data_IF_739430951657
#
_entry.id   IF_739430951657
#
_cell.length_a   1.000
_cell.length_b   1.000
_cell.length_c   1.000
_cell.angle_alpha   90.00
_cell.angle_beta   90.00
_cell.angle_gamma   90.00
#
_symmetry.space_group_name_H-M   'P 1'
#
loop_
_entity.id
_entity.type
_entity.pdbx_description
1 polymer ?
#
# COMPACT_ATOMS: atom_id res chain seq x y z
N UNK A 1 7.42 -12.36 -9.26
CA UNK A 1 6.83 -11.14 -9.44
C UNK A 1 5.73 -10.60 -9.06
N UNK A 2 5.51 -9.57 -8.15
CA UNK A 2 4.26 -9.17 -7.06
C UNK A 2 4.51 -7.89 -6.52
N UNK A 3 5.29 -6.90 -6.83
CA UNK A 3 5.93 -6.27 -6.01
C UNK A 3 6.26 -5.06 -6.75
N UNK A 4 5.39 -3.85 -7.28
CA UNK A 4 5.69 -2.85 -8.02
C UNK A 4 7.00 -1.46 -7.44
N UNK A 5 6.65 -1.50 -6.75
CA UNK A 5 7.57 -0.35 -5.79
C UNK A 5 8.18 -0.86 -4.33
N UNK A 6 9.05 -0.22 -3.61
CA UNK A 6 9.88 -0.29 -2.22
C UNK A 6 9.92 0.77 -1.98
N UNK A 7 10.03 1.64 -0.63
CA UNK A 7 9.89 2.25 0.08
C UNK A 7 10.81 1.31 1.78
N UNK A 8 12.10 2.50 1.77
CA UNK A 8 12.64 2.14 2.89
C UNK A 8 13.37 3.28 3.45
N UNK A 9 12.58 3.95 4.83
CA UNK A 9 13.07 4.77 5.57
C UNK A 9 13.81 3.96 6.70
N UNK A 10 15.76 5.12 6.84
CA UNK A 10 16.90 4.41 7.43
C UNK A 10 16.37 5.35 9.05
N UNK A 11 17.67 4.77 9.75
CA UNK A 11 17.66 5.21 11.46
C UNK A 11 16.89 3.88 12.29
N UNK A 12 17.10 4.37 13.28
CA UNK A 12 16.80 3.83 14.82
C UNK A 12 15.18 2.92 14.50
N UNK A 13 14.77 1.55 14.21
CA UNK A 13 13.72 1.21 13.55
C UNK A 13 13.75 1.42 12.34
N UNK A 14 14.55 0.98 11.77
CA UNK A 14 14.41 0.89 9.74
C UNK A 14 12.87 -0.19 9.58
N UNK A 15 12.69 0.71 8.49
CA UNK A 15 11.23 -0.07 7.94
C UNK A 15 11.51 0.17 6.35
N UNK A 16 11.31 -1.16 6.32
CA UNK A 16 11.18 -1.65 4.51
C UNK A 16 9.52 -1.66 3.77
N UNK A 17 8.94 -0.81 3.44
CA UNK A 17 7.63 -1.43 2.59
C UNK A 17 7.72 -1.76 1.13
N UNK A 18 6.72 -2.82 1.16
CA UNK A 18 6.96 -3.75 -0.29
C UNK A 18 5.59 -3.19 -0.96
N UNK A 19 5.53 -2.32 -1.81
CA UNK A 19 3.88 -2.29 -2.56
C UNK A 19 3.96 -2.76 -3.93
N UNK A 20 2.25 -2.90 -4.46
CA UNK A 20 1.87 -3.44 -5.79
C UNK A 20 0.40 -3.10 -5.56
N UNK A 21 0.88 -2.64 -7.14
CA UNK A 21 -0.18 -1.55 -7.95
C UNK A 21 -1.14 -2.42 -8.48
N UNK A 22 -2.70 -2.53 -8.60
CA UNK A 22 -3.38 -2.86 -9.53
C UNK A 22 -4.27 -1.55 -10.10
N UNK A 23 -4.27 -1.52 -11.42
CA UNK A 23 -4.60 -0.49 -12.01
C UNK A 23 -6.20 -1.79 -12.92
N UNK A 24 -7.20 -2.17 -12.40
CA UNK A 24 -8.18 -2.60 -12.33
C UNK A 24 -9.70 -1.59 -12.95
N UNK A 25 -10.18 -2.36 -13.81
CA UNK A 25 -11.78 -1.45 -13.76
C UNK A 25 -12.38 -1.79 -12.82
N UNK A 26 -13.46 -1.05 -12.78
CA UNK A 26 -14.49 -1.73 -11.41
C UNK A 26 -15.01 -2.91 -11.51
N UNK A 27 -15.12 -3.43 -12.87
CA UNK A 27 -15.91 -4.79 -12.73
C UNK A 27 -14.76 -5.90 -12.64
N UNK A 28 -13.32 -5.41 -12.53
CA UNK A 28 -12.29 -6.44 -12.71
C UNK A 28 -12.11 -6.27 -11.01
N UNK A 29 -12.44 -7.00 -10.31
CA UNK A 29 -11.70 -7.27 -8.14
C UNK A 29 -10.36 -7.98 -8.66
N UNK A 30 -9.48 -7.27 -7.58
CA UNK A 30 -8.35 -8.27 -7.18
C UNK A 30 -8.97 -8.86 -6.45
N UNK A 31 -8.23 -10.52 -7.22
CA UNK A 31 -8.29 -11.59 -6.77
C UNK A 31 -7.40 -12.31 -5.61
N UNK A 32 -7.90 -13.77 -5.18
CA UNK A 32 -6.95 -13.76 -3.52
C UNK A 32 -5.39 -14.17 -4.24
N UNK A 33 -5.09 -14.31 -5.51
CA UNK A 33 -3.68 -15.27 -5.80
C UNK A 33 -2.95 -13.81 -6.04
N UNK A 34 -3.87 -12.68 -6.36
CA UNK A 34 -3.14 -11.34 -6.69
C UNK A 34 -2.55 -11.38 -5.23
N UNK A 35 -2.90 -11.38 -4.11
CA UNK A 35 -2.58 -10.90 -2.60
C UNK A 35 -1.57 -12.08 -2.46
N UNK A 36 -2.09 -13.28 -2.39
CA UNK A 36 -1.51 -14.38 -2.45
C UNK A 36 0.35 -14.20 -2.74
N UNK A 37 -0.04 -13.78 -3.92
CA UNK A 37 1.80 -13.21 -4.77
C UNK A 37 2.59 -12.58 -3.48
N UNK A 38 1.66 -11.06 -3.75
CA UNK A 38 2.43 -10.30 -2.78
C UNK A 38 2.99 -10.58 -1.13
N UNK A 39 1.93 -11.48 -0.56
CA UNK A 39 2.04 -12.02 0.48
C UNK A 39 3.27 -13.13 0.77
N UNK A 40 3.59 -14.05 -0.90
CA UNK A 40 4.84 -15.12 -0.98
C UNK A 40 6.06 -13.96 -1.03
N UNK A 41 6.20 -13.14 -1.72
CA UNK A 41 7.29 -12.05 -1.67
C UNK A 41 7.33 -11.45 -0.25
N UNK A 42 6.49 -11.14 0.48
CA UNK A 42 6.31 -10.38 1.97
C UNK A 42 7.06 -12.00 2.75
N UNK A 43 6.93 -12.51 2.63
CA UNK A 43 7.25 -13.50 3.62
C UNK A 43 8.48 -14.49 3.13
N UNK A 44 8.87 -14.28 2.40
CA UNK A 44 10.16 -14.90 1.56
C UNK A 44 11.11 -13.22 1.87
N UNK A 45 10.94 -12.37 1.96
CA UNK A 45 11.86 -11.06 2.43
C UNK A 45 11.85 -10.57 4.03
N UNK A 46 12.49 -11.70 4.85
CA UNK A 46 12.87 -11.07 6.03
C UNK A 46 13.13 -9.47 7.06
N UNK A 47 13.57 -9.16 5.50
CA UNK A 47 13.64 -7.57 6.59
C UNK A 47 12.45 -6.64 6.01
N UNK A 48 11.86 -7.13 4.93
CA UNK A 48 10.25 -6.07 4.82
C UNK A 48 9.38 -6.51 5.86
N UNK A 49 9.42 -4.74 6.47
CA UNK A 49 8.47 -4.97 7.74
C UNK A 49 6.82 -4.84 7.57
N UNK A 50 5.95 -3.99 6.03
CA UNK A 50 4.69 -4.11 6.15
C UNK A 50 4.55 -4.56 4.16
N UNK A 51 3.92 -5.13 3.63
CA UNK A 51 3.17 -5.26 2.12
C UNK A 51 2.19 -4.47 2.25
N UNK A 52 1.86 -3.53 0.93
CA UNK A 52 0.67 -2.79 0.76
C UNK A 52 0.14 -3.32 -0.58
N UNK A 53 -0.83 -3.81 -0.94
CA UNK A 53 -1.35 -3.53 -2.69
C UNK A 53 -2.58 -3.10 -2.43
N UNK A 54 -2.56 -1.71 -3.13
CA UNK A 54 -3.50 -0.46 -3.35
C UNK A 54 -3.83 -0.77 -4.98
N UNK A 55 -5.53 -1.00 -5.42
CA UNK A 55 -5.91 -0.84 -6.49
C UNK A 55 -7.06 0.10 -6.54
N UNK A 56 -7.13 0.57 -8.67
CA UNK A 56 -8.57 1.34 -8.24
C UNK A 56 -9.30 0.75 -8.35
N UNK A 57 -9.77 -0.23 -8.58
CA UNK A 57 -11.19 -1.01 -8.20
C UNK A 57 -11.44 -1.29 -6.75
N UNK A 58 -11.66 -2.86 -6.64
CA UNK A 58 -12.06 -3.28 -4.72
C UNK A 58 -11.97 -4.81 -5.63
N UNK A 59 -11.52 -5.13 -4.05
CA UNK A 59 -10.88 -6.76 -3.95
C UNK A 59 -12.18 -7.84 -3.36
N UNK A 60 -12.15 -9.04 -4.02
CA UNK A 60 -13.13 -10.10 -4.33
C UNK A 60 -13.41 -10.39 -2.54
N UNK A 61 -14.54 -10.85 -2.58
CA UNK A 61 -15.48 -11.34 -1.39
C UNK A 61 -14.59 -12.46 -0.57
N UNK A 62 -14.67 -12.20 0.72
CA UNK A 62 -14.11 -12.85 1.39
C UNK A 62 -12.26 -13.25 1.33
N UNK A 63 -11.48 -12.07 0.72
CA UNK A 63 -10.16 -11.80 0.68
C UNK A 63 -9.64 -11.58 2.14
N UNK A 64 -10.36 -10.48 2.91
CA UNK A 64 -9.88 -10.51 4.56
C UNK A 64 -10.05 -11.35 5.39
N UNK A 65 -11.03 -11.95 5.63
CA UNK A 65 -11.13 -13.57 6.21
C UNK A 65 -10.73 -14.82 6.05
N UNK A 66 -9.90 -14.83 4.78
CA UNK A 66 -9.24 -16.01 3.90
C UNK A 66 -8.20 -16.25 5.13
N UNK A 67 -7.81 -17.38 5.97
CA UNK A 67 -7.44 -18.29 6.72
C UNK A 67 -5.68 -17.91 6.83
N UNK A 68 -5.08 -17.57 5.33
CA UNK A 68 -3.74 -17.39 4.67
C UNK A 68 -3.92 -15.62 4.80
N UNK A 69 -4.45 -15.03 4.70
CA UNK A 69 -4.35 -13.41 4.09
C UNK A 69 -4.55 -12.39 6.19
N UNK A 70 -5.89 -13.29 6.56
CA UNK A 70 -6.17 -12.67 7.76
C UNK A 70 -5.02 -12.73 9.03
N UNK A 71 -3.96 -13.41 9.17
CA UNK A 71 -2.94 -13.61 10.12
C UNK A 71 -1.96 -11.75 9.98
N UNK A 72 -2.07 -11.98 8.53
CA UNK A 72 -1.20 -10.53 8.18
C UNK A 72 -1.87 -9.13 8.20
N UNK A 73 -3.21 -9.27 8.33
CA UNK A 73 -3.91 -8.13 8.11
C UNK A 73 -4.23 -6.99 9.90
N UNK A 74 -3.97 -6.07 10.06
CA UNK A 74 -3.62 -5.03 8.59
C UNK A 74 -2.23 -4.58 9.21
N UNK A 75 -1.38 -5.64 9.97
CA UNK A 75 -0.31 -5.09 10.56
C UNK A 75 1.01 -5.29 9.29
N UNK A 76 0.75 -6.50 9.06
CA UNK A 76 1.92 -6.94 7.97
C UNK A 76 1.60 -6.75 6.76
N UNK A 77 -0.04 -6.88 6.36
CA UNK A 77 -0.45 -6.66 5.05
C UNK A 77 -1.45 -5.51 5.22
N UNK A 78 -1.47 -4.33 3.91
CA UNK A 78 -2.66 -3.15 3.88
C UNK A 78 -3.02 -3.91 2.42
N UNK A 79 -4.26 -3.83 2.51
CA UNK A 79 -5.53 -3.47 1.25
C UNK A 79 -5.65 -1.97 1.19
N UNK A 80 -6.10 -1.52 0.09
CA UNK A 80 -6.67 -0.36 0.25
C UNK A 80 -7.20 -0.34 -1.66
N UNK A 81 -8.65 -0.24 -1.17
CA UNK A 81 -9.02 0.05 -2.71
C UNK A 81 -9.51 1.69 -2.95
N UNK A 82 -9.99 1.82 -4.18
CA UNK A 82 -10.43 2.25 -5.02
C UNK A 82 -10.88 3.78 -3.93
N UNK A 83 -11.89 3.85 -3.02
CA UNK A 83 -12.52 4.79 -2.08
C UNK A 83 -11.35 5.02 -1.21
N UNK A 84 -10.46 4.16 -0.80
CA UNK A 84 -9.36 4.10 0.35
C UNK A 84 -8.37 4.80 -0.20
N UNK A 85 -7.92 4.60 -1.23
CA UNK A 85 -6.97 5.15 -2.47
C UNK A 85 -7.19 6.46 -2.61
N UNK A 86 -8.40 6.38 -3.21
CA UNK A 86 -8.73 8.18 -3.34
C UNK A 86 -8.67 8.91 -2.49
N UNK A 87 -9.12 8.55 -1.28
CA UNK A 87 -9.37 9.66 0.41
C UNK A 87 -7.88 10.18 0.51
N UNK A 88 -6.88 8.57 0.72
CA UNK A 88 -5.51 8.59 0.92
C UNK A 88 -4.51 9.63 -0.08
N UNK A 89 -5.08 9.91 -1.48
CA UNK A 89 -4.12 10.57 -2.74
C UNK A 89 -4.80 12.39 -2.16
N UNK A 90 -5.73 12.19 -2.04
CA UNK A 90 -6.79 13.56 -1.81
C UNK A 90 -6.05 14.03 -0.37
N UNK A 91 -5.38 12.77 0.58
CA UNK A 91 -5.50 13.90 1.62
C UNK A 91 -3.32 14.50 1.33
N UNK A 92 -2.85 13.74 1.03
CA UNK A 92 -1.26 13.74 0.65
C UNK A 92 -1.32 15.22 -0.46
N UNK A 93 -2.14 15.56 -1.33
CA UNK A 93 -2.56 16.58 -2.40
C UNK A 93 -2.68 17.56 -1.29
N UNK A 94 -3.01 17.96 0.08
CA UNK A 94 -3.74 18.61 0.72
C UNK A 94 -2.72 19.34 1.46
N UNK A 95 -1.86 17.73 2.00
CA UNK A 95 -0.02 17.96 2.86
C UNK A 95 0.38 18.28 1.61
N UNK A 96 0.31 18.76 0.44
CA UNK A 96 1.44 19.30 -0.51
C UNK A 96 1.32 20.05 -0.67
N UNK A 97 0.18 20.98 -1.00
CA UNK A 97 -0.02 22.47 -0.31
C UNK A 97 0.81 23.13 0.62
N UNK A 98 0.52 22.25 1.64
CA UNK A 98 0.90 22.87 3.13
C UNK A 98 2.42 23.26 2.51
N UNK A 99 3.75 22.45 2.85
CA UNK A 99 4.68 22.04 2.61
C UNK A 99 5.29 22.75 1.58
N UNK A 100 4.63 22.62 0.29
CA UNK A 100 5.16 24.07 -1.01
C UNK A 100 5.04 25.36 -0.09
N UNK A 101 4.32 25.89 0.78
CA UNK A 101 4.12 27.64 1.05
C UNK A 101 4.66 27.37 2.45
N UNK A 102 5.76 26.10 3.21
CA UNK A 102 6.26 26.85 4.34
C UNK A 102 8.18 26.39 3.76
N UNK A 103 8.04 26.13 2.52
CA UNK A 103 9.43 26.09 2.13
C UNK A 103 9.50 27.33 1.11
N UNK A 104 8.94 28.67 1.15
CA UNK A 104 9.15 29.78 0.61
C UNK A 104 9.96 30.38 1.79
N UNK A 105 11.49 30.92 1.05
CA UNK A 105 12.37 31.62 2.14
C UNK A 105 11.54 33.28 2.25
N UNK A 106 11.94 33.39 3.34
CA UNK A 106 11.42 35.01 4.04
C UNK A 106 11.97 35.61 3.23
N UNK A 107 11.02 36.68 2.42
CA UNK A 107 11.59 37.81 1.51
C UNK A 107 12.87 38.85 2.68
N UNK A 108 13.69 39.52 2.17
CA UNK A 108 14.60 40.32 2.54
C UNK A 108 14.26 41.45 2.07
#
# INVERSE_FOLDING_TARGET
>A
MGRDLIAVGKGIGCVKVIGSVKAYAPDHLVKHDDVRALLGVLSGESNASKGILTTTSDFAPRIKPDPFIKPFLPTRLELVNEVELHEWLSRLSQKSSIWKTASSPPSE
#
